data_IF_903131240273
#
_entry.id   IF_903131240273
#
_cell.length_a   1.000
_cell.length_b   1.000
_cell.length_c   1.000
_cell.angle_alpha   90.00
_cell.angle_beta   90.00
_cell.angle_gamma   90.00
#
_symmetry.space_group_name_H-M   'P 1'
#
loop_
_entity.id
_entity.type
_entity.pdbx_description
1 polymer ?
#
# COMPACT_ATOMS: atom_id res chain seq x y z
N UNK A 1 22.76 7.67 -0.63
CA UNK A 1 22.93 6.21 -0.07
C UNK A 1 23.16 5.77 0.85
N UNK A 2 23.93 6.11 1.71
CA UNK A 2 24.01 5.67 3.64
C UNK A 2 22.62 5.73 4.38
N UNK A 3 22.06 6.97 4.29
CA UNK A 3 20.89 7.27 4.75
C UNK A 3 20.00 6.19 4.55
N UNK A 4 19.83 5.81 3.40
CA UNK A 4 18.27 4.39 3.22
C UNK A 4 18.26 3.28 3.38
N UNK A 5 19.71 2.77 3.73
CA UNK A 5 19.72 1.44 5.18
C UNK A 5 19.08 1.56 6.06
N UNK A 6 19.54 2.43 6.90
CA UNK A 6 18.91 2.61 8.27
C UNK A 6 16.96 3.01 8.50
N UNK A 7 16.90 3.68 7.36
CA UNK A 7 15.50 3.90 6.84
C UNK A 7 14.93 2.32 6.84
N UNK A 8 15.29 2.14 5.91
CA UNK A 8 14.68 0.29 5.58
C UNK A 8 14.63 -0.49 6.52
N UNK A 9 15.92 -0.48 7.56
CA UNK A 9 15.95 -1.37 8.74
C UNK A 9 14.94 -1.06 9.65
N UNK A 10 14.49 0.30 10.15
CA UNK A 10 13.67 0.88 11.18
C UNK A 10 12.48 0.72 10.85
N UNK A 11 12.09 0.91 9.38
CA UNK A 11 10.75 0.91 8.52
C UNK A 11 10.65 -0.57 8.74
N UNK A 12 11.51 -1.69 8.64
CA UNK A 12 10.96 -2.83 8.94
C UNK A 12 10.93 -3.38 10.02
N UNK A 13 11.42 -3.11 11.43
CA UNK A 13 11.13 -3.10 12.67
C UNK A 13 9.81 -2.73 12.81
N UNK A 14 9.31 -1.17 12.39
CA UNK A 14 8.65 -0.58 13.00
C UNK A 14 7.08 -1.11 12.40
N UNK A 15 7.05 -1.87 11.62
CA UNK A 15 5.73 -1.96 10.85
C UNK A 15 5.84 -3.27 10.71
N UNK A 16 5.57 -4.26 11.52
CA UNK A 16 5.24 -5.21 11.83
C UNK A 16 3.92 -5.85 12.73
N UNK A 17 3.32 -6.73 12.32
CA UNK A 17 2.18 -7.30 13.30
C UNK A 17 0.88 -5.92 13.46
N UNK A 18 0.93 -5.86 11.93
CA UNK A 18 0.07 -4.62 11.75
C UNK A 18 -1.49 -5.21 11.62
N UNK A 19 -2.36 -4.85 12.55
CA UNK A 19 -3.94 -5.28 11.91
C UNK A 19 -4.60 -4.38 11.34
N UNK A 20 -5.12 -4.83 10.03
CA UNK A 20 -5.72 -3.96 9.19
C UNK A 20 -6.72 -4.97 8.61
N UNK A 21 -7.99 -4.08 8.01
CA UNK A 21 -9.30 -4.47 8.00
C UNK A 21 -9.62 -4.53 6.39
N UNK A 22 -9.06 -3.47 6.01
CA UNK A 22 -9.14 -2.99 4.75
C UNK A 22 -7.69 -2.83 3.79
N UNK A 23 -7.32 -3.30 2.71
CA UNK A 23 -6.61 -2.57 1.83
C UNK A 23 -6.63 -2.09 0.72
N UNK A 24 -5.90 -1.00 0.10
CA UNK A 24 -5.98 -0.64 -1.02
C UNK A 24 -4.43 -0.73 -1.45
N UNK A 25 -4.60 -1.29 -2.84
CA UNK A 25 -3.46 -1.46 -3.53
C UNK A 25 -3.66 -0.60 -4.65
N UNK A 26 -2.97 -0.13 -5.16
CA UNK A 26 -2.64 0.28 -6.66
C UNK A 26 -1.35 0.71 -7.24
N UNK A 27 -1.12 0.99 -8.72
CA UNK A 27 0.59 1.10 -9.52
C UNK A 27 0.56 2.56 -10.17
N UNK A 28 1.33 3.03 -9.23
CA UNK A 28 1.80 4.44 -10.54
C UNK A 28 2.70 4.61 -11.21
N UNK A 29 2.72 5.14 -12.50
CA UNK A 29 3.70 4.61 -13.34
C UNK A 29 5.14 5.71 -12.98
N UNK A 30 5.82 5.08 -12.80
CA UNK A 30 7.55 5.82 -12.44
C UNK A 30 8.57 5.73 -14.16
N UNK A 31 8.60 7.37 -14.76
CA UNK A 31 9.36 7.26 -15.61
C UNK A 31 10.91 7.80 -15.13
N UNK A 32 11.48 6.68 -15.64
CA UNK A 32 13.55 7.12 -15.49
C UNK A 32 13.54 7.84 -16.41
N UNK A 33 15.10 8.36 -16.37
CA UNK A 33 15.63 9.35 -16.95
C UNK A 33 15.80 8.96 -18.27
N UNK A 34 16.46 7.92 -18.69
CA UNK A 34 16.42 7.40 -20.42
C UNK A 34 14.99 7.77 -21.14
N UNK A 35 13.82 7.92 -20.45
CA UNK A 35 12.73 7.88 -20.82
C UNK A 35 12.19 9.37 -21.33
N UNK A 36 12.64 10.04 -20.18
CA UNK A 36 12.24 11.56 -20.23
C UNK A 36 14.01 12.88 -20.70
N UNK A 37 14.55 12.21 -21.29
CA UNK A 37 15.80 13.06 -21.83
C UNK A 37 15.61 13.11 -23.13
N UNK A 38 14.65 12.67 -23.77
CA UNK A 38 14.43 13.05 -25.57
C UNK A 38 15.58 12.22 -26.17
N UNK A 39 16.51 11.52 -25.78
CA UNK A 39 17.03 10.39 -26.53
C UNK A 39 16.42 8.97 -27.06
N UNK A 40 15.00 9.21 -26.79
CA UNK A 40 14.23 8.24 -27.15
C UNK A 40 13.00 9.34 -27.79
N UNK A 41 12.33 9.22 -29.15
CA UNK A 41 11.18 9.17 -29.85
C UNK A 41 9.74 9.30 -28.42
N UNK A 42 8.58 10.23 -28.39
CA UNK A 42 7.87 9.85 -27.56
C UNK A 42 6.70 8.92 -27.96
N UNK A 43 6.90 8.02 -29.42
CA UNK A 43 5.92 7.07 -29.75
C UNK A 43 7.09 5.83 -28.99
N UNK A 44 8.10 5.96 -28.96
CA UNK A 44 8.98 4.55 -28.69
C UNK A 44 8.98 4.33 -26.65
N UNK A 45 9.13 6.10 -26.65
CA UNK A 45 8.51 6.05 -24.88
C UNK A 45 7.12 5.22 -24.75
N UNK A 46 6.25 5.57 -25.21
CA UNK A 46 5.19 5.17 -25.34
C UNK A 46 4.80 3.72 -25.05
N UNK A 47 5.68 2.80 -26.12
CA UNK A 47 5.63 1.64 -26.90
C UNK A 47 6.40 0.82 -25.64
N UNK A 48 7.42 1.36 -24.67
CA UNK A 48 8.68 1.17 -23.44
C UNK A 48 7.17 1.37 -22.36
N UNK A 49 6.50 2.05 -22.34
CA UNK A 49 5.80 2.16 -21.08
C UNK A 49 4.74 0.92 -20.83
N UNK A 50 3.91 0.78 -22.36
CA UNK A 50 3.09 -0.26 -22.89
C UNK A 50 3.69 -1.79 -22.35
N UNK A 51 5.15 -1.60 -22.97
CA UNK A 51 5.67 -3.33 -23.00
C UNK A 51 6.34 -3.74 -21.44
N UNK A 52 6.92 -2.58 -20.59
CA UNK A 52 7.65 -3.09 -19.41
C UNK A 52 7.34 -1.73 -18.56
N UNK A 53 6.78 -0.96 -18.02
CA UNK A 53 6.44 0.08 -17.24
C UNK A 53 6.69 -0.13 -15.76
N UNK A 54 8.34 0.49 -15.60
CA UNK A 54 8.60 0.41 -14.50
C UNK A 54 7.79 1.72 -13.69
N UNK A 55 7.06 0.21 -12.49
CA UNK A 55 5.46 1.08 -11.53
C UNK A 55 6.36 1.27 -10.19
N UNK A 56 5.63 2.20 -9.69
CA UNK A 56 5.80 2.23 -8.41
C UNK A 56 4.38 1.19 -7.39
N UNK A 57 4.48 -0.19 -6.58
CA UNK A 57 3.36 -0.20 -6.27
C UNK A 57 3.21 -0.21 -4.85
N UNK A 58 1.50 0.08 -4.49
CA UNK A 58 1.59 0.75 -3.25
C UNK A 58 0.61 -0.28 -2.42
N UNK A 59 0.50 -0.32 -0.98
CA UNK A 59 -0.33 -0.89 -0.45
C UNK A 59 -0.47 0.24 1.03
N UNK A 60 -1.84 0.51 1.42
CA UNK A 60 -2.25 1.34 1.87
C UNK A 60 -3.41 0.85 2.65
N UNK A 61 -3.36 1.15 4.07
CA UNK A 61 -4.71 0.89 4.74
C UNK A 61 -5.33 2.44 4.76
N UNK A 62 -6.30 2.22 4.25
CA UNK A 62 -7.27 3.77 4.02
C UNK A 62 -8.12 4.29 5.66
N UNK A 63 -7.89 3.00 6.37
CA UNK A 63 -8.62 3.65 8.43
C UNK A 63 -7.56 4.19 8.75
N UNK A 64 -6.03 3.79 8.95
CA UNK A 64 -5.04 4.84 9.53
C UNK A 64 -4.36 5.84 8.36
N UNK A 65 -4.40 5.30 7.30
CA UNK A 65 -3.72 5.99 6.30
C UNK A 65 -1.89 5.72 6.71
N UNK A 66 -2.01 4.03 6.62
CA UNK A 66 -0.59 3.85 7.13
C UNK A 66 -0.10 3.43 5.24
N UNK A 67 1.12 3.30 4.57
CA UNK A 67 1.56 2.90 3.31
C UNK A 67 2.45 1.54 4.46
N UNK A 68 1.99 0.85 3.97
CA UNK A 68 2.71 -0.81 4.61
C UNK A 68 3.71 -0.82 3.50
N UNK A 69 3.28 -1.01 2.44
CA UNK A 69 4.22 -1.34 1.22
C UNK A 69 4.52 -0.44 -0.14
N UNK A 70 5.72 0.02 -0.07
CA UNK A 70 5.80 0.68 -1.45
C UNK A 70 6.92 -0.15 -2.20
N UNK A 71 6.72 0.01 -3.79
CA UNK A 71 7.76 -0.90 -4.03
C UNK A 71 7.78 -0.38 -5.79
N UNK A 72 9.17 -0.44 -6.49
CA UNK A 72 9.59 -0.35 -7.30
C UNK A 72 9.80 -1.36 -8.62
N UNK A 73 8.54 -2.13 -9.53
CA UNK A 73 9.07 -3.03 -10.43
C UNK A 73 8.39 -2.84 -11.76
N UNK A 74 8.51 -3.48 -12.60
CA UNK A 74 7.67 -3.93 -13.65
C UNK A 74 6.01 -4.20 -13.42
N UNK A 75 5.43 -4.10 -14.41
CA UNK A 75 3.96 -4.54 -14.73
C UNK A 75 3.58 -5.65 -14.43
N UNK A 76 4.30 -6.70 -13.57
CA UNK A 76 3.88 -8.41 -14.02
C UNK A 76 3.45 -9.15 -12.75
N UNK A 77 2.81 -10.31 -13.02
CA UNK A 77 2.49 -11.23 -11.67
C UNK A 77 3.70 -11.52 -10.80
N UNK A 78 4.84 -11.73 -11.23
CA UNK A 78 5.75 -11.88 -10.52
C UNK A 78 5.50 -10.66 -9.60
N UNK A 79 5.24 -9.36 -9.86
CA UNK A 79 5.82 -8.14 -9.03
C UNK A 79 4.43 -7.95 -7.92
N UNK A 80 3.52 -8.30 -8.65
CA UNK A 80 2.21 -8.45 -8.06
C UNK A 80 2.38 -9.64 -6.88
N UNK A 81 3.43 -10.34 -6.75
CA UNK A 81 3.00 -11.82 -5.84
C UNK A 81 4.30 -11.21 -4.81
N UNK A 82 5.41 -10.66 -5.39
CA UNK A 82 6.41 -9.92 -4.67
C UNK A 82 5.62 -8.57 -3.40
N UNK A 83 4.60 -7.84 -4.12
CA UNK A 83 3.78 -6.77 -3.34
C UNK A 83 3.48 -7.79 -2.34
N UNK A 84 2.23 -8.51 -2.48
CA UNK A 84 1.25 -9.08 -1.54
C UNK A 84 2.21 -9.67 -0.72
N UNK A 85 3.15 -10.67 -0.98
CA UNK A 85 4.19 -11.48 0.11
C UNK A 85 4.68 -10.42 1.14
N UNK A 86 4.97 -9.09 0.79
CA UNK A 86 5.21 -8.01 1.67
C UNK A 86 4.25 -7.34 2.38
N UNK A 87 3.19 -7.76 2.02
CA UNK A 87 2.15 -7.33 2.51
C UNK A 87 1.87 -8.16 4.01
N UNK A 88 1.59 -9.30 3.33
CA UNK A 88 1.26 -10.35 4.23
C UNK A 88 2.42 -10.69 5.32
N UNK A 89 3.85 -10.13 5.30
CA UNK A 89 4.78 -10.34 6.30
C UNK A 89 4.49 -9.22 6.97
N UNK A 90 3.94 -8.23 6.92
CA UNK A 90 3.75 -6.76 8.09
C UNK A 90 2.52 -7.25 8.84
N UNK A 91 1.65 -7.81 8.06
CA UNK A 91 -0.06 -8.42 9.07
C UNK A 91 0.82 -9.13 10.57
N UNK A 92 -0.49 -8.67 10.66
CA UNK A 92 -0.32 -9.61 12.05
C UNK A 92 -0.71 -11.37 12.08
N UNK A 93 -0.03 -12.29 12.34
CA UNK A 93 -0.60 -13.29 12.18
C UNK A 93 -2.84 -13.78 12.26
N UNK A 94 -2.76 -14.13 11.00
CA UNK A 94 -4.62 -14.51 10.77
C UNK A 94 -5.19 -13.43 10.63
N UNK A 95 -4.56 -12.36 10.47
CA UNK A 95 -5.38 -11.03 9.70
C UNK A 95 -5.18 -11.29 7.99
N UNK A 96 -6.40 -11.31 7.57
CA UNK A 96 -7.01 -11.25 6.31
C UNK A 96 -7.62 -10.15 5.50
N UNK A 97 -7.28 -9.07 5.38
CA UNK A 97 -8.03 -8.24 5.07
C UNK A 97 -8.48 -7.80 4.21
N UNK A 98 -9.63 -7.19 4.04
CA UNK A 98 -10.88 -7.01 2.57
C UNK A 98 -9.84 -6.45 1.81
N UNK A 99 -9.60 -6.69 0.90
CA UNK A 99 -8.37 -6.08 -0.41
C UNK A 99 -9.44 -5.30 -1.81
N UNK A 100 -8.72 -4.02 -2.16
CA UNK A 100 -9.77 -3.09 -2.86
C UNK A 100 -8.25 -3.06 -4.28
N UNK A 101 -8.46 -3.05 -5.38
CA UNK A 101 -7.70 -2.81 -6.66
C UNK A 101 -8.39 -1.90 -7.66
N UNK A 102 -7.75 -1.47 -8.32
CA UNK A 102 -7.85 -1.20 -9.71
C UNK A 102 -8.45 -2.40 -10.22
N UNK A 103 -8.35 -2.37 -11.77
CA UNK A 103 -8.86 -3.53 -12.75
C UNK A 103 -7.47 -4.30 -12.88
N UNK A 104 -6.27 -4.69 -12.72
CA UNK A 104 -5.43 -5.33 -12.76
C UNK A 104 -5.49 -7.02 -12.31
N UNK A 105 -5.41 -7.22 -13.34
CA UNK A 105 -5.90 -9.38 -12.94
C UNK A 105 -4.91 -10.25 -12.32
N UNK A 106 -3.77 -9.44 -11.90
CA UNK A 106 -2.52 -10.40 -11.47
C UNK A 106 -2.95 -9.83 -10.03
N UNK A 107 -3.62 -9.31 -9.47
CA UNK A 107 -4.11 -9.04 -8.11
C UNK A 107 -4.32 -10.12 -7.46
N UNK A 108 -5.45 -10.85 -8.62
CA UNK A 108 -6.39 -11.97 -8.17
C UNK A 108 -5.46 -13.40 -8.00
N UNK A 109 -4.39 -13.13 -8.71
CA UNK A 109 -3.43 -14.57 -8.45
C UNK A 109 -3.08 -14.62 -7.44
N UNK A 110 -2.23 -13.09 -6.63
CA UNK A 110 -1.62 -12.86 -6.03
C UNK A 110 -1.65 -12.82 -4.44
N UNK A 111 -2.79 -12.43 -4.53
CA UNK A 111 -4.45 -12.85 -3.08
C UNK A 111 -4.14 -14.00 -3.31
N UNK A 112 -4.80 -15.26 -4.01
CA UNK A 112 -4.92 -16.36 -4.22
C UNK A 112 -3.76 -16.99 -3.31
N UNK A 113 -2.67 -16.54 -4.13
CA UNK A 113 -1.21 -17.51 -3.90
C UNK A 113 -1.01 -17.48 -2.48
N UNK A 114 -1.23 -16.24 -1.66
CA UNK A 114 -1.09 -15.92 -0.67
C UNK A 114 -2.23 -15.94 0.83
N UNK A 115 -3.27 -16.35 0.37
CA UNK A 115 -4.30 -16.43 1.17
C UNK A 115 -5.22 -16.77 0.58
N UNK A 116 -4.46 -18.32 0.17
CA UNK A 116 -5.41 -19.73 0.05
C UNK A 116 -5.12 -20.44 0.45
N UNK A 117 -5.22 -22.41 0.24
CA UNK A 117 -5.21 -23.38 0.86
C UNK A 117 -5.76 -24.50 0.38
N UNK A 118 -4.98 -25.50 0.42
CA UNK A 118 -5.53 -27.02 -0.16
C UNK A 118 -6.71 -27.45 0.04
N UNK A 119 -7.79 -27.95 -0.64
CA UNK A 119 -8.97 -28.93 -0.25
C UNK A 119 -8.53 -29.90 -1.07
N UNK A 120 -8.98 -31.23 0.01
CA UNK A 120 -9.55 -32.30 -1.47
C UNK A 120 -10.98 -32.35 -1.08
N UNK A 121 -11.80 -32.20 -2.40
CA UNK A 121 -12.81 -32.21 -2.99
C UNK A 121 -13.03 -34.02 -2.36
N UNK A 122 -14.22 -34.23 -1.67
CA UNK A 122 -14.76 -35.44 -1.72
C UNK A 122 -15.33 -36.33 -3.01
N UNK A 123 -15.08 -37.35 -2.78
CA UNK A 123 -15.70 -38.34 -3.70
C UNK A 123 -16.90 -38.13 -4.56
N UNK A 124 -17.43 -37.70 -5.33
CA UNK A 124 -18.82 -37.85 -5.96
C UNK A 124 -19.80 -38.84 -5.86
N UNK A 125 -18.79 -39.98 -6.18
CA UNK A 125 -19.74 -41.08 -6.52
C UNK A 125 -18.74 -42.38 -5.13
N UNK A 126 -18.99 -43.60 -4.54
CA UNK A 126 -18.86 -44.53 -4.08
C UNK A 126 -17.60 -45.08 -4.67
N UNK A 127 -17.47 -45.30 -6.24
CA UNK A 127 -16.36 -45.62 -7.12
C UNK A 127 -16.24 -44.54 -7.81
N UNK A 128 -14.81 -44.68 -7.72
CA UNK A 128 -14.35 -43.93 -9.12
C UNK A 128 -12.80 -43.35 -8.25
N UNK A 129 -12.27 -42.69 -9.56
CA UNK A 129 -10.86 -42.16 -9.12
C UNK A 129 -11.16 -40.63 -7.72
N UNK A 130 -9.91 -40.67 -6.80
CA UNK A 130 -10.41 -39.46 -6.18
C UNK A 130 -9.86 -38.34 -6.89
N UNK A 131 -10.61 -37.43 -6.54
CA UNK A 131 -10.72 -35.73 -7.83
C UNK A 131 -9.34 -35.32 -6.84
N UNK A 132 -8.85 -34.76 -7.57
CA UNK A 132 -7.57 -33.86 -7.46
C UNK A 132 -7.69 -32.69 -6.52
N UNK A 133 -6.93 -32.72 -5.07
CA UNK A 133 -6.64 -30.96 -4.47
C UNK A 133 -6.55 -30.05 -5.26
N UNK A 134 -7.18 -28.91 -4.97
CA UNK A 134 -7.87 -27.68 -5.09
C UNK A 134 -6.98 -26.64 -4.58
N UNK A 135 -6.47 -25.83 -4.77
CA UNK A 135 -6.06 -24.26 -4.15
C UNK A 135 -7.24 -23.41 -4.17
N UNK A 136 -7.75 -22.76 -3.16
CA UNK A 136 -9.28 -22.47 -3.17
C UNK A 136 -8.52 -21.22 -2.42
N UNK A 137 -9.65 -19.87 -2.31
CA UNK A 137 -9.18 -18.96 -1.29
C UNK A 137 -9.60 -19.44 0.13
N UNK A 138 -8.97 -18.49 1.20
CA UNK A 138 -9.50 -19.01 2.42
C UNK A 138 -11.31 -18.12 2.53
N UNK A 139 -11.80 -18.64 3.24
CA UNK A 139 -13.41 -18.24 3.50
C UNK A 139 -13.39 -16.66 3.69
N UNK A 140 -12.52 -16.27 4.31
CA UNK A 140 -12.47 -14.63 5.15
C UNK A 140 -12.09 -13.58 4.04
N UNK A 141 -11.08 -14.73 2.71
CA UNK A 141 -10.81 -13.54 1.61
C UNK A 141 -11.56 -12.61 1.19
N UNK A 142 -11.96 -11.60 1.17
CA UNK A 142 -12.42 -10.70 0.58
C UNK A 142 -11.56 -9.70 -0.41
N UNK A 143 -12.41 -9.94 -1.85
CA UNK A 143 -11.44 -9.08 -2.55
C UNK A 143 -12.07 -8.20 -4.23
N UNK A 144 -12.35 -7.01 -3.90
CA UNK A 144 -12.70 -6.48 -5.08
C UNK A 144 -12.18 -5.56 -5.95
N UNK A 145 -12.68 -5.32 -7.28
CA UNK A 145 -11.99 -4.53 -8.11
C UNK A 145 -13.19 -3.39 -8.63
N UNK A 146 -12.47 -2.60 -8.53
CA UNK A 146 -12.83 -0.77 -9.13
C UNK A 146 -12.52 -0.38 -10.10
N UNK A 147 -12.98 -1.16 -11.50
CA UNK A 147 -13.08 -1.08 -13.11
C UNK A 147 -13.35 0.08 -13.67
N UNK A 148 -12.87 0.86 -13.94
CA UNK A 148 -12.99 2.64 -14.32
C UNK A 148 -12.89 2.20 -16.15
N UNK A 149 -13.41 2.71 -16.74
CA UNK A 149 -14.36 3.15 -18.22
C UNK A 149 -14.11 3.49 -18.31
N UNK A 150 -13.05 4.04 -19.71
CA UNK A 150 -13.11 5.56 -20.34
C UNK A 150 -13.31 5.64 -21.71
N UNK A 151 -13.71 6.56 -22.38
CA UNK A 151 -14.05 7.04 -23.41
C UNK A 151 -13.71 8.39 -24.05
N UNK A 152 -12.22 8.77 -24.84
CA UNK A 152 -11.80 9.71 -25.39
C UNK A 152 -11.28 10.34 -24.02
N UNK A 153 -10.30 10.02 -22.92
CA UNK A 153 -10.07 10.24 -21.78
C UNK A 153 -11.13 10.56 -20.54
N UNK A 154 -12.05 10.86 -20.83
CA UNK A 154 -12.97 10.79 -19.92
C UNK A 154 -13.81 9.39 -19.24
N UNK A 155 -14.47 9.63 -17.65
CA UNK A 155 -14.63 8.64 -17.29
C UNK A 155 -16.03 8.42 -17.60
N UNK A 156 -16.56 7.42 -18.31
CA UNK A 156 -17.87 7.36 -18.41
C UNK A 156 -18.20 6.10 -17.34
N UNK A 157 -17.67 5.55 -16.96
CA UNK A 157 -18.39 4.99 -16.05
C UNK A 157 -17.46 4.09 -14.68
N UNK A 158 -17.88 3.58 -13.94
CA UNK A 158 -17.61 2.24 -12.90
C UNK A 158 -17.78 1.86 -12.47
N UNK A 159 -17.47 0.69 -12.64
CA UNK A 159 -18.31 -1.03 -11.83
C UNK A 159 -17.00 -1.90 -11.06
N UNK A 160 -18.07 -2.15 -10.23
CA UNK A 160 -17.00 -2.70 -9.10
C UNK A 160 -17.60 -4.68 -9.38
N UNK A 161 -16.52 -5.32 -9.62
CA UNK A 161 -16.19 -6.49 -9.99
C UNK A 161 -15.75 -7.62 -8.42
N UNK A 162 -16.56 -8.02 -7.94
CA UNK A 162 -16.37 -9.15 -6.86
C UNK A 162 -15.25 -10.11 -7.50
N UNK A 163 -14.48 -10.39 -7.25
CA UNK A 163 -13.48 -11.60 -7.38
C UNK A 163 -13.03 -12.79 -6.42
N UNK A 164 -13.30 -12.42 -5.19
CA UNK A 164 -13.36 -13.23 -3.73
C UNK A 164 -14.54 -12.52 -2.85
N UNK A 165 -15.13 -13.48 -2.35
CA UNK A 165 -16.20 -13.12 -1.05
C UNK A 165 -17.49 -13.19 -2.17
N UNK A 166 -18.75 -12.21 -1.28
CA UNK A 166 -19.64 -11.41 -1.85
C UNK A 166 -20.17 -10.22 -1.76
N UNK A 167 -20.68 -9.43 -2.77
CA UNK A 167 -20.89 -8.21 -2.85
C UNK A 167 -21.54 -7.78 -1.45
N UNK A 168 -22.41 -8.66 -0.89
CA UNK A 168 -23.45 -8.39 0.51
C UNK A 168 -22.23 -8.26 1.65
N UNK A 169 -20.97 -8.99 1.91
CA UNK A 169 -20.19 -9.68 2.71
C UNK A 169 -19.24 -8.08 2.74
N UNK A 170 -18.30 -7.47 1.73
CA UNK A 170 -17.65 -6.84 1.27
C UNK A 170 -18.26 -5.30 1.55
N UNK A 171 -19.49 -5.36 1.44
CA UNK A 171 -20.51 -4.15 1.89
C UNK A 171 -20.65 -4.04 3.36
N UNK A 172 -20.81 -4.81 3.71
CA UNK A 172 -20.99 -5.24 5.50
C UNK A 172 -19.78 -4.51 6.07
N UNK A 173 -18.28 -4.98 5.72
CA UNK A 173 -17.03 -4.71 6.49
C UNK A 173 -17.17 -3.21 6.02
N UNK A 174 -17.22 -2.81 4.72
CA UNK A 174 -17.12 -1.05 4.45
C UNK A 174 -18.20 -0.65 5.52
N UNK A 175 -19.28 -0.58 5.52
CA UNK A 175 -20.57 -0.32 6.20
C UNK A 175 -19.97 0.15 7.98
N UNK A 176 -19.21 -0.74 8.26
CA UNK A 176 -18.51 -0.38 9.18
C UNK A 176 -17.77 0.96 9.48
N UNK A 177 -16.91 1.11 8.59
CA UNK A 177 -16.03 2.59 8.28
C UNK A 177 -17.07 3.50 8.13
N UNK A 178 -18.21 3.29 7.30
CA UNK A 178 -18.64 3.92 6.40
C UNK A 178 -19.00 4.69 5.13
N UNK A 179 -18.02 3.70 4.70
CA UNK A 179 -16.98 3.85 3.33
C UNK A 179 -17.93 2.60 2.02
N UNK A 180 -17.98 2.92 0.94
CA UNK A 180 -18.53 2.09 -0.11
C UNK A 180 -17.06 1.38 -0.81
N UNK A 181 -17.50 0.97 -1.91
CA UNK A 181 -16.03 0.18 -2.94
C UNK A 181 -15.40 1.26 -3.23
N UNK A 182 -14.63 1.45 -2.95
CA UNK A 182 -13.70 2.51 -3.86
C UNK A 182 -11.99 2.41 -3.51
N UNK A 183 -11.46 3.01 -4.45
CA UNK A 183 -9.90 3.16 -4.55
C UNK A 183 -9.20 4.49 -4.08
N UNK A 184 -10.28 5.46 -3.77
CA UNK A 184 -9.85 6.80 -3.34
C UNK A 184 -8.80 7.22 -2.71
N UNK A 185 -8.59 6.45 -1.84
CA UNK A 185 -7.71 7.01 -0.41
C UNK A 185 -6.19 6.56 -1.17
N UNK A 186 -5.95 5.16 -1.71
CA UNK A 186 -4.83 5.32 -2.56
C UNK A 186 -4.51 5.74 -3.46
N UNK A 187 -5.27 6.02 -4.27
CA UNK A 187 -5.16 7.25 -5.52
C UNK A 187 -5.18 8.81 -5.23
N UNK A 188 -5.48 9.28 -3.55
CA UNK A 188 -4.84 9.98 -3.46
C UNK A 188 -3.19 10.48 -2.43
N UNK A 189 -3.19 9.32 -2.16
CA UNK A 189 -1.99 8.47 -1.88
C UNK A 189 -0.53 8.78 -3.05
N UNK A 190 -1.18 8.42 -4.28
CA UNK A 190 -0.55 8.91 -5.47
C UNK A 190 0.01 10.00 -5.94
N UNK A 191 -1.14 11.05 -5.76
CA UNK A 191 -1.33 12.76 -5.51
C UNK A 191 0.18 12.76 -4.61
N UNK A 192 0.21 12.72 -3.39
CA UNK A 192 0.90 12.98 -2.73
C UNK A 192 2.25 12.71 -2.88
N UNK A 193 2.80 11.24 -3.59
CA UNK A 193 3.90 10.76 -3.87
C UNK A 193 4.13 11.76 -5.09
N UNK A 194 3.57 11.72 -6.13
CA UNK A 194 4.35 13.08 -7.10
C UNK A 194 4.56 14.46 -6.97
N UNK A 195 3.74 14.74 -5.35
CA UNK A 195 3.91 16.39 -5.15
C UNK A 195 5.44 16.22 -4.25
N UNK A 196 5.32 14.95 -3.31
CA UNK A 196 6.53 14.99 -2.80
C UNK A 196 7.65 14.45 -3.23
N UNK A 197 8.23 12.95 -4.16
CA UNK A 197 9.06 12.43 -4.28
C UNK A 197 9.38 13.26 -6.17
N UNK A 198 10.37 14.18 -5.90
CA UNK A 198 10.77 14.90 -6.63
C UNK A 198 10.99 13.73 -8.25
N UNK A 199 11.25 12.66 -7.58
CA UNK A 199 11.78 11.88 -9.24
C UNK A 199 10.37 11.26 -9.70
N UNK A 200 9.51 11.74 -9.12
CA UNK A 200 8.02 11.47 -9.47
C UNK A 200 7.28 12.20 -10.41
N UNK A 201 7.90 13.63 -9.66
CA UNK A 201 7.10 14.99 -10.46
C UNK A 201 6.60 14.83 -11.75
N UNK A 202 5.23 15.74 -12.25
CA UNK A 202 5.26 15.70 -13.35
C UNK A 202 6.65 16.73 -14.52
N UNK A 203 6.95 17.74 -13.58
CA UNK A 203 7.97 18.80 -13.62
C UNK A 203 8.85 18.95 -13.25
N UNK A 204 9.92 17.77 -13.33
CA UNK A 204 11.11 18.12 -12.67
C UNK A 204 12.32 17.89 -13.37
N UNK A 205 13.34 18.53 -12.82
CA UNK A 205 14.55 18.87 -13.55
C UNK A 205 15.71 17.48 -12.87
N UNK A 206 15.08 16.88 -12.12
CA UNK A 206 15.91 15.77 -11.24
C UNK A 206 15.59 14.43 -11.34
N UNK A 207 16.23 13.78 -12.45
CA UNK A 207 15.40 12.10 -12.63
C UNK A 207 16.42 11.64 -11.46
N UNK A 208 15.59 10.26 -11.36
CA UNK A 208 16.37 9.01 -10.75
C UNK A 208 17.14 8.55 -11.92
N UNK A 209 18.42 8.06 -12.13
CA UNK A 209 19.63 7.47 -12.95
C UNK A 209 19.40 6.66 -12.96
N UNK A 210 17.96 5.51 -12.60
CA UNK A 210 17.60 3.83 -12.45
C UNK A 210 16.39 3.95 -11.21
N UNK A 211 16.21 2.69 -10.99
CA UNK A 211 15.36 2.13 -10.12
C UNK A 211 15.62 2.27 -8.56
N UNK A 212 17.09 1.93 -7.93
CA UNK A 212 17.23 2.04 -6.88
C UNK A 212 17.44 3.53 -6.16
N UNK A 213 17.80 4.69 -6.97
CA UNK A 213 17.63 5.88 -6.47
C UNK A 213 16.42 6.22 -6.41
N UNK A 214 15.25 5.30 -7.03
CA UNK A 214 13.97 6.15 -6.77
C UNK A 214 13.62 4.65 -5.71
N UNK A 215 13.89 4.18 -5.58
CA UNK A 215 13.62 2.92 -4.23
C UNK A 215 13.80 3.84 -2.95
N UNK A 216 15.45 4.56 -2.52
CA UNK A 216 15.59 5.29 -1.95
C UNK A 216 15.25 6.41 -1.09
N UNK A 217 14.96 7.38 -2.64
CA UNK A 217 13.60 8.20 -2.15
C UNK A 217 11.71 7.54 -1.80
N UNK A 218 11.45 6.38 -2.40
CA UNK A 218 10.41 6.05 -1.31
C UNK A 218 10.46 5.73 -0.38
N UNK A 219 12.09 4.78 -0.01
CA UNK A 219 12.15 4.42 1.76
C UNK A 219 11.74 5.83 2.26
N UNK A 220 12.50 6.87 1.94
CA UNK A 220 12.20 8.45 3.20
C UNK A 220 10.95 8.76 2.70
N UNK A 221 10.21 8.82 1.91
CA UNK A 221 8.84 9.36 1.48
C UNK A 221 7.78 8.35 2.57
N UNK A 222 7.94 7.00 2.62
CA UNK A 222 7.57 5.95 3.50
C UNK A 222 7.28 6.12 4.63
N UNK A 223 8.74 6.31 5.20
CA UNK A 223 9.25 7.31 6.46
C UNK A 223 8.40 8.02 6.63
N UNK A 224 8.73 8.98 5.96
CA UNK A 224 8.11 10.41 6.67
C UNK A 224 6.62 10.28 6.75
N UNK A 225 5.70 9.72 5.65
CA UNK A 225 4.42 9.91 5.73
C UNK A 225 3.63 9.00 6.68
N UNK A 226 4.50 7.60 7.32
CA UNK A 226 3.89 6.86 8.16
C UNK A 226 4.20 7.33 9.67
N UNK A 227 5.53 8.11 9.82
CA UNK A 227 6.11 8.52 10.78
C UNK A 227 6.01 10.22 11.59
N UNK A 228 6.27 10.95 10.54
CA UNK A 228 6.74 12.20 10.44
C UNK A 228 5.44 13.18 10.16
N UNK A 229 5.33 12.81 9.32
CA UNK A 229 3.93 13.72 9.15
C UNK A 229 2.47 13.38 9.39
N UNK A 230 2.00 14.39 9.98
CA UNK A 230 0.90 13.98 10.93
C UNK A 230 -0.34 13.99 9.84
N UNK A 231 -1.42 13.43 9.84
CA UNK A 231 -2.60 13.42 8.74
C UNK A 231 -3.46 14.21 9.19
N UNK A 232 -4.10 14.89 8.31
CA UNK A 232 -5.22 15.93 9.16
C UNK A 232 -6.50 15.10 9.35
N UNK A 233 -6.52 14.19 8.83
CA UNK A 233 -8.50 13.36 9.28
C UNK A 233 -7.59 12.76 10.01
N UNK A 234 -6.61 12.18 10.42
CA UNK A 234 -6.10 11.47 12.05
C UNK A 234 -6.48 11.97 13.13
N UNK A 235 -6.47 13.37 13.43
CA UNK A 235 -6.36 14.66 14.39
C UNK A 235 -7.20 13.50 15.33
N UNK A 236 -7.18 13.32 16.67
CA UNK A 236 -8.05 13.48 17.68
C UNK A 236 -8.17 14.18 18.55
N UNK A 237 -9.67 14.79 18.77
CA UNK A 237 -9.62 16.17 19.73
C UNK A 237 -9.22 15.86 21.27
N UNK A 238 -8.66 17.15 21.55
CA UNK A 238 -8.01 16.95 23.32
C UNK A 238 -9.64 16.95 23.90
N UNK A 239 -8.81 16.56 25.08
CA UNK A 239 -9.92 16.25 26.01
C UNK A 239 -10.04 17.42 26.76
N UNK A 240 -9.16 18.33 27.15
CA UNK A 240 -9.16 19.52 27.39
C UNK A 240 -8.13 20.65 26.22
N UNK A 241 -8.77 21.80 26.18
CA UNK A 241 -8.13 22.61 25.45
C UNK A 241 -6.91 22.89 25.58
N UNK A 242 -5.89 23.30 25.29
CA UNK A 242 -4.35 23.26 25.78
C UNK A 242 -4.01 25.04 25.18
N UNK A 243 -3.67 25.71 25.75
CA UNK A 243 -3.63 27.18 25.84
C UNK A 243 -1.79 27.49 24.88
N UNK A 244 -2.23 27.95 23.97
CA UNK A 244 -0.89 28.52 23.13
C UNK A 244 -0.26 29.78 23.38
N UNK A 245 1.07 29.43 23.28
CA UNK A 245 1.96 30.52 23.41
C UNK A 245 1.57 31.31 22.66
N UNK A 246 0.88 32.54 23.08
CA UNK A 246 0.92 34.08 22.39
C UNK A 246 -1.28 34.15 22.51
N UNK A 247 -1.29 35.46 21.36
CA UNK A 247 -2.71 35.24 21.40
C UNK A 247 -3.67 34.42 20.69
N UNK A 248 -2.96 33.44 20.19
CA UNK A 248 -3.76 32.50 19.39
C UNK A 248 -4.72 31.65 19.95
N UNK A 249 -5.93 30.90 19.80
CA UNK A 249 -7.20 30.28 19.55
C UNK A 249 -6.38 29.02 20.65
N UNK A 250 -7.14 28.22 21.72
CA UNK A 250 -6.59 27.08 22.50
C UNK A 250 -6.35 25.85 21.55
N UNK A 251 -5.50 25.40 21.55
CA UNK A 251 -4.80 23.84 20.44
C UNK A 251 -5.97 22.79 21.49
N UNK A 252 -7.08 22.64 20.19
CA UNK A 252 -8.24 21.57 20.28
C UNK A 252 -8.06 19.90 19.49
N UNK A 253 -6.77 20.36 19.53
CA UNK A 253 -6.73 18.73 18.61
C UNK A 253 -5.44 18.26 18.55
N UNK A 254 -5.08 17.20 18.98
CA UNK A 254 -3.74 16.27 18.93
C UNK A 254 -3.31 16.05 18.04
N UNK A 255 -2.19 16.16 17.12
CA UNK A 255 -1.85 15.72 16.03
C UNK A 255 -1.60 13.95 15.84
N UNK A 256 -1.90 13.96 14.67
CA UNK A 256 -1.64 11.85 14.83
C UNK A 256 -1.31 11.48 13.47
N UNK A 257 0.20 10.80 13.26
CA UNK A 257 0.44 10.67 11.94
C UNK A 257 -0.41 9.49 12.09
N UNK A 258 0.09 8.12 10.66
CA UNK A 258 -0.02 7.00 9.59
C UNK A 258 -0.03 5.99 10.91
N UNK A 259 1.25 5.92 11.44
CA UNK A 259 1.97 5.00 11.96
C UNK A 259 1.10 5.18 13.53
N UNK A 260 1.08 6.18 13.95
CA UNK A 260 -0.11 6.83 15.38
C UNK A 260 -1.43 6.17 15.20
N UNK A 261 -1.89 6.31 14.32
CA UNK A 261 -3.24 5.60 14.02
C UNK A 261 -3.29 4.05 14.01
N UNK A 262 -2.19 3.61 13.30
CA UNK A 262 -2.02 2.89 13.12
C UNK A 262 -1.31 1.86 14.57
N UNK A 263 -1.51 2.32 15.72
CA UNK A 263 -0.94 2.15 16.57
C UNK A 263 0.23 1.70 17.01
N UNK A 264 1.80 1.89 16.15
CA UNK A 264 2.65 1.23 15.68
C UNK A 264 4.01 2.25 16.54
N UNK A 265 3.25 3.35 16.82
CA UNK A 265 4.26 4.16 17.73
C UNK A 265 2.80 5.13 18.46
N UNK A 266 3.49 5.67 19.96
CA UNK A 266 2.56 6.71 20.87
C UNK A 266 2.67 8.57 20.38
N UNK A 267 3.95 8.97 19.35
CA UNK A 267 4.32 10.34 19.68
C UNK A 267 4.42 10.19 17.67
N UNK A 268 4.64 11.87 17.17
CA UNK A 268 5.10 12.24 15.72
C UNK A 268 6.67 12.27 16.46
N UNK A 269 7.29 11.15 14.96
CA UNK A 269 8.63 10.89 14.90
C UNK A 269 9.43 12.83 14.22
N UNK A 270 10.28 12.73 14.72
CA UNK A 270 11.39 13.92 14.03
C UNK A 270 11.95 13.49 12.52
N UNK A 271 12.50 13.84 11.90
CA UNK A 271 13.57 12.87 10.98
C UNK A 271 14.74 12.24 11.88
N UNK A 272 15.40 13.20 12.57
CA UNK A 272 16.68 13.14 13.63
C UNK A 272 16.00 11.74 14.27
N UNK A 273 15.16 11.93 14.93
CA UNK A 273 14.89 10.38 15.68
C UNK A 273 15.22 9.26 14.91
N UNK A 274 14.20 9.10 13.92
CA UNK A 274 14.31 8.31 12.56
C UNK A 274 15.67 8.03 12.22
N UNK A 275 16.13 8.27 11.97
CA UNK A 275 17.92 8.42 11.37
C UNK A 275 19.38 8.06 12.31
N UNK A 276 18.78 8.47 13.92
CA UNK A 276 19.29 7.84 14.71
C UNK A 276 18.49 7.08 15.77
N UNK A 277 17.89 6.18 15.20
CA UNK A 277 16.96 5.31 15.76
C UNK A 277 18.12 3.62 15.56
N UNK A 278 18.53 3.21 16.58
CA UNK A 278 18.95 2.10 16.46
C UNK A 278 18.32 1.09 16.24
N UNK A 279 18.08 0.20 14.98
CA UNK A 279 17.46 -0.81 15.21
C UNK A 279 17.72 -1.99 16.16
N UNK A 280 16.85 -3.12 17.12
CA UNK A 280 17.82 -4.02 18.17
C UNK A 280 17.88 -5.15 16.95
N UNK A 281 19.00 -5.83 17.54
CA UNK A 281 19.49 -6.75 16.40
C UNK A 281 18.15 -8.02 16.12
N UNK A 282 18.26 -8.70 15.27
CA UNK A 282 17.23 -9.82 15.10
C UNK A 282 17.94 -11.02 15.52
N UNK A 283 17.12 -12.00 15.69
CA UNK A 283 16.21 -12.21 16.45
C UNK A 283 15.98 -11.43 18.16
N UNK A 284 14.80 -10.86 18.65
CA UNK A 284 14.89 -10.25 19.55
C UNK A 284 15.25 -11.63 20.84
N UNK A 285 15.53 -11.20 21.61
CA UNK A 285 15.62 -12.28 22.94
C UNK A 285 13.75 -12.32 23.02
N UNK A 286 13.41 -13.39 23.18
CA UNK A 286 12.55 -13.74 23.93
C UNK A 286 12.47 -13.73 25.30
N UNK A 287 11.63 -12.20 25.98
CA UNK A 287 11.72 -12.09 27.25
C UNK A 287 11.04 -13.31 28.01
N UNK A 288 11.36 -14.07 28.57
CA UNK A 288 11.06 -15.31 28.84
C UNK A 288 10.18 -14.59 30.39
#
# INVERSE_FOLDING_TARGET
MEAAEPLRAFAAYCRCDVHVRQLQLDELYAVLREVKTGVISKDEAIKRLERSPCGIWTALDPQSKLLLVIEVGTRTLEMAQRMVHQVVQRLAPDCVPLCLTDGLKEYGTALLTHFGYWVQPARRQAIGPMPKPRWMPLPELLYAQVVKSYRRRRLVGVTHRVVFGTQRTIEQVLARCGWTINTAFVERLTLDIRQRVAAIGRRVNTLCQGAEGLRDQLVLFQTYHNFVLPHASLRQPLPVPEPTNGSGSAKVWRRCTPAMAAGLTDHVWTLKEVLLFRVPPWPQPQTV
#
